data_IF_267377557828
#
_entry.id   IF_267377557828
#
_cell.length_a   1.000
_cell.length_b   1.000
_cell.length_c   1.000
_cell.angle_alpha   90.00
_cell.angle_beta   90.00
_cell.angle_gamma   90.00
#
_symmetry.space_group_name_H-M   'P 1'
#
loop_
_entity.id
_entity.type
_entity.pdbx_description
1 polymer ?
#
# COMPACT_ATOMS: atom_id res chain seq x y z
N UNK A 1 16.54 -14.79 20.52
CA UNK A 1 16.94 -14.65 18.78
C UNK A 1 17.61 -13.63 18.79
N UNK A 2 18.91 -13.29 18.66
CA UNK A 2 19.89 -11.91 18.33
C UNK A 2 19.43 -11.58 16.90
N UNK A 3 19.12 -12.68 15.71
CA UNK A 3 19.06 -11.87 14.88
C UNK A 3 17.27 -11.28 14.86
N UNK A 4 16.86 -11.55 15.66
CA UNK A 4 15.22 -10.22 15.71
C UNK A 4 16.05 -8.75 15.92
N UNK A 5 17.07 -8.47 16.95
CA UNK A 5 17.09 -6.98 17.07
C UNK A 5 18.02 -6.49 16.13
N UNK A 6 18.67 -7.31 14.95
CA UNK A 6 19.16 -6.83 13.75
C UNK A 6 18.05 -6.50 12.71
N UNK A 7 16.50 -6.89 12.98
CA UNK A 7 15.77 -6.57 12.26
C UNK A 7 15.15 -5.23 12.98
N UNK A 8 15.56 -4.88 14.63
CA UNK A 8 14.45 -3.69 14.92
C UNK A 8 16.28 -2.42 14.21
N UNK A 9 17.09 -2.86 14.20
CA UNK A 9 18.40 -2.13 13.62
C UNK A 9 17.73 -1.52 11.98
N UNK A 10 16.82 -2.35 11.45
CA UNK A 10 16.27 -1.85 9.87
C UNK A 10 15.56 -0.97 10.06
N UNK A 11 15.64 -0.30 11.00
CA UNK A 11 14.04 1.54 11.27
C UNK A 11 15.23 2.08 10.71
N UNK A 12 16.27 2.84 10.85
CA UNK A 12 16.62 3.72 10.04
C UNK A 12 16.49 3.72 8.75
N UNK A 13 16.83 2.09 7.91
CA UNK A 13 16.46 2.54 6.81
C UNK A 13 15.23 3.39 5.79
N UNK A 14 13.76 3.02 6.42
CA UNK A 14 13.16 3.87 6.12
C UNK A 14 13.38 5.24 6.38
N UNK A 15 14.14 5.78 6.81
CA UNK A 15 14.78 7.34 6.52
C UNK A 15 15.83 7.61 5.37
N UNK A 16 16.51 6.50 5.60
CA UNK A 16 17.78 6.52 4.80
C UNK A 16 17.53 6.09 3.28
N UNK A 17 15.81 5.92 2.83
CA UNK A 17 15.22 5.93 1.90
C UNK A 17 15.16 6.79 1.05
N UNK A 18 14.69 7.99 1.98
CA UNK A 18 13.74 9.48 1.41
C UNK A 18 14.62 10.06 0.58
N UNK A 19 16.25 10.30 0.44
CA UNK A 19 16.86 10.61 -0.93
C UNK A 19 16.34 10.15 -2.07
N UNK A 20 16.04 8.88 -2.22
CA UNK A 20 15.93 7.70 -3.56
C UNK A 20 14.42 7.44 -3.68
N UNK A 21 13.46 7.49 -2.42
CA UNK A 21 12.09 7.53 -2.84
C UNK A 21 11.71 9.35 -3.85
N UNK A 22 12.23 10.45 -3.01
CA UNK A 22 12.50 11.77 -3.68
C UNK A 22 12.82 11.89 -4.73
N UNK A 23 13.98 10.84 -5.59
CA UNK A 23 14.41 10.85 -6.99
C UNK A 23 13.80 10.45 -7.54
N UNK A 24 12.87 9.21 -7.34
CA UNK A 24 12.13 8.29 -8.17
C UNK A 24 10.63 9.25 -8.17
N UNK A 25 10.24 9.72 -7.71
CA UNK A 25 8.81 10.27 -7.65
C UNK A 25 9.27 11.79 -8.16
N UNK A 26 10.00 12.03 -8.81
CA UNK A 26 10.29 13.59 -9.74
C UNK A 26 9.20 13.71 -10.65
N UNK A 27 8.40 14.84 -11.11
CA UNK A 27 7.62 14.70 -11.99
C UNK A 27 8.11 14.85 -13.45
N UNK A 28 7.03 14.46 -14.29
CA UNK A 28 7.43 13.59 -15.47
C UNK A 28 8.52 12.32 -15.81
N UNK A 29 8.87 11.59 -14.66
CA UNK A 29 9.54 10.31 -14.66
C UNK A 29 8.73 9.43 -14.76
N UNK A 30 9.48 7.97 -14.96
CA UNK A 30 8.75 6.75 -14.98
C UNK A 30 7.69 6.30 -13.94
N UNK A 31 7.85 6.93 -12.97
CA UNK A 31 7.03 6.65 -12.04
C UNK A 31 5.72 7.51 -11.94
N UNK A 32 5.95 8.63 -12.31
CA UNK A 32 4.52 9.21 -12.42
C UNK A 32 3.63 8.75 -13.47
N UNK A 33 4.22 7.73 -14.56
CA UNK A 33 3.55 7.02 -15.87
C UNK A 33 2.62 5.99 -15.06
N UNK A 34 3.19 5.02 -14.22
CA UNK A 34 2.83 4.17 -13.75
C UNK A 34 1.66 4.28 -12.72
N UNK A 35 2.14 5.51 -12.06
CA UNK A 35 0.85 6.47 -11.24
C UNK A 35 -0.10 6.86 -11.75
N UNK A 36 0.32 7.43 -13.23
CA UNK A 36 -0.82 8.40 -13.62
C UNK A 36 -2.12 7.01 -14.19
N UNK A 37 -1.30 5.90 -15.12
CA UNK A 37 -1.80 4.39 -15.61
C UNK A 37 -2.74 3.77 -14.04
N UNK A 38 -2.22 3.78 -12.73
CA UNK A 38 -3.52 3.15 -11.77
C UNK A 38 -4.11 3.94 -11.62
N UNK A 39 -4.09 5.11 -11.40
CA UNK A 39 -5.04 6.36 -11.28
C UNK A 39 -5.95 6.11 -12.76
N UNK A 40 -5.72 6.01 -13.83
CA UNK A 40 -6.47 5.94 -14.93
C UNK A 40 -7.06 4.76 -14.99
N UNK A 41 -6.79 3.89 -14.40
CA UNK A 41 -7.77 2.39 -14.59
C UNK A 41 -8.85 2.52 -13.29
N UNK A 42 -9.01 3.49 -12.09
CA UNK A 42 -9.90 4.28 -11.29
C UNK A 42 -10.87 4.56 -12.08
N UNK A 43 -10.04 5.88 -12.59
CA UNK A 43 -11.42 6.24 -13.71
C UNK A 43 -12.03 5.96 -14.58
N UNK A 44 -11.27 4.69 -15.72
CA UNK A 44 -12.34 3.75 -15.96
C UNK A 44 -13.28 2.71 -15.41
N UNK A 45 -12.73 2.26 -14.20
CA UNK A 45 -13.81 1.72 -13.65
C UNK A 45 -14.94 2.63 -12.94
N UNK A 46 -14.65 4.05 -12.39
CA UNK A 46 -15.33 5.24 -12.09
C UNK A 46 -16.87 5.73 -12.84
N UNK A 47 -15.98 5.05 -14.37
CA UNK A 47 -16.85 5.75 -15.30
C UNK A 47 -17.61 4.76 -16.22
N UNK A 48 -17.53 3.55 -15.64
CA UNK A 48 -18.37 2.52 -16.30
C UNK A 48 -17.62 2.44 -17.57
N UNK A 49 -15.93 2.43 -17.91
CA UNK A 49 -15.64 2.26 -18.99
C UNK A 49 -15.28 3.28 -19.99
N UNK A 50 -16.16 4.76 -19.49
CA UNK A 50 -15.99 5.63 -20.67
C UNK A 50 -15.14 6.48 -20.52
N UNK A 51 -14.28 7.25 -19.69
CA UNK A 51 -13.03 7.80 -19.22
C UNK A 51 -11.51 6.97 -18.69
N UNK A 52 -10.76 7.35 -18.82
CA UNK A 52 -9.58 7.04 -18.20
C UNK A 52 -9.00 8.42 -17.13
N UNK A 53 -9.82 9.73 -17.51
CA UNK A 53 -9.57 11.06 -17.08
C UNK A 53 -10.31 10.75 -15.83
N UNK A 54 -9.00 11.41 -14.60
CA UNK A 54 -9.53 11.79 -13.36
C UNK A 54 -8.38 13.54 -12.94
N UNK A 55 -9.27 14.31 -12.92
CA UNK A 55 -8.87 15.61 -12.52
C UNK A 55 -7.60 16.17 -12.14
N UNK A 56 -6.78 16.57 -11.85
CA UNK A 56 -5.34 16.31 -10.50
C UNK A 56 -5.82 16.84 -9.45
N UNK A 57 -6.75 17.35 -8.62
CA UNK A 57 -7.01 17.47 -7.88
C UNK A 57 -8.05 16.18 -7.40
N UNK A 58 -8.62 15.34 -8.05
CA UNK A 58 -8.61 13.84 -7.92
C UNK A 58 -7.96 12.93 -8.14
N UNK A 59 -6.45 13.15 -8.12
CA UNK A 59 -6.01 11.75 -8.26
C UNK A 59 -5.65 11.29 -6.99
N UNK A 60 -5.52 11.81 -5.80
CA UNK A 60 -5.00 11.28 -4.31
C UNK A 60 -6.25 10.53 -4.18
N UNK A 61 -7.71 11.12 -4.07
CA UNK A 61 -8.66 10.14 -4.23
C UNK A 61 -9.10 9.11 -4.64
N UNK A 62 -8.48 9.08 -6.49
CA UNK A 62 -8.14 8.12 -6.79
C UNK A 62 -7.53 6.93 -6.52
N UNK A 63 -6.18 7.26 -5.38
CA UNK A 63 -5.64 6.68 -5.20
C UNK A 63 -5.84 5.98 -3.70
N UNK A 64 -6.73 6.53 -3.31
CA UNK A 64 -7.24 6.20 -2.07
C UNK A 64 -8.64 4.93 -2.42
N UNK A 65 -9.49 5.59 -3.51
CA UNK A 65 -10.04 4.40 -3.69
C UNK A 65 -9.25 2.91 -4.27
N UNK A 66 -8.59 3.07 -4.63
CA UNK A 66 -7.93 1.85 -5.38
C UNK A 66 -7.30 1.39 -4.10
N UNK A 67 -6.41 1.72 -2.87
CA UNK A 67 -5.76 1.50 -1.98
C UNK A 67 -7.21 0.93 -0.87
N UNK A 68 -7.93 1.46 -0.80
CA UNK A 68 -9.05 0.76 0.23
C UNK A 68 -9.45 -0.36 -0.53
N UNK A 69 -9.90 -0.16 -1.76
CA UNK A 69 -10.44 -1.56 -2.47
C UNK A 69 -9.29 -2.63 -2.25
N UNK A 70 -8.21 -2.53 -2.43
CA UNK A 70 -7.37 -3.55 -2.75
C UNK A 70 -6.94 -3.65 -0.94
N UNK A 71 -7.25 -3.11 -0.19
CA UNK A 71 -7.02 -3.26 1.19
C UNK A 71 -8.27 -4.42 2.18
N UNK A 72 -9.58 -3.42 1.85
CA UNK A 72 -10.34 -3.95 2.49
C UNK A 72 -11.55 -4.89 2.25
N UNK A 73 -11.53 -4.49 0.48
CA UNK A 73 -12.53 -5.49 -0.45
C UNK A 73 -11.56 -6.85 -0.60
N UNK A 74 -10.48 -7.11 -1.74
CA UNK A 74 -9.70 -7.62 -2.75
C UNK A 74 -9.12 -8.81 -1.77
N UNK A 75 -8.59 -7.89 -0.98
CA UNK A 75 -7.54 -8.63 0.50
C UNK A 75 -8.14 -9.41 1.56
N UNK A 76 -9.56 -8.91 1.79
CA UNK A 76 -10.00 -9.21 3.25
C UNK A 76 -11.01 -10.83 2.41
N UNK A 77 -11.55 -10.21 1.18
CA UNK A 77 -12.21 -11.53 0.06
C UNK A 77 -10.78 -12.50 0.08
N UNK A 78 -9.25 -12.28 -0.40
CA UNK A 78 -8.68 -13.69 -0.45
C UNK A 78 -8.02 -13.94 0.69
N UNK A 79 -8.51 -13.30 1.92
CA UNK A 79 -7.73 -14.00 3.51
C UNK A 79 -8.69 -14.64 3.55
N UNK A 80 -10.44 -14.23 3.57
CA UNK A 80 -11.44 -15.23 4.04
C UNK A 80 -11.25 -16.70 3.03
N UNK A 81 -11.59 -16.32 2.08
CA UNK A 81 -11.19 -18.07 1.11
C UNK A 81 -9.93 -18.61 1.50
N UNK A 82 -8.77 -17.85 1.73
CA UNK A 82 -8.01 -18.66 2.55
C UNK A 82 -8.04 -19.37 3.72
N UNK A 83 -8.68 -18.29 4.79
CA UNK A 83 -8.88 -19.37 5.82
C UNK A 83 -9.99 -20.23 5.42
N UNK A 84 -11.01 -20.24 4.81
CA UNK A 84 -11.98 -21.51 4.58
C UNK A 84 -11.37 -22.60 3.75
N UNK A 85 -10.40 -22.40 2.80
CA UNK A 85 -9.76 -23.51 2.41
C UNK A 85 -8.59 -24.13 3.02
N UNK A 86 -8.09 -23.68 4.08
CA UNK A 86 -6.87 -23.91 5.02
C UNK A 86 -7.33 -24.50 6.40
N UNK A 87 -8.71 -24.54 6.92
CA UNK A 87 -9.03 -25.33 7.78
C UNK A 87 -9.84 -26.48 7.67
N UNK A 88 -9.87 -27.51 8.48
CA UNK A 88 -10.85 -28.32 8.09
C UNK A 88 -12.44 -28.38 8.83
N UNK A 89 -13.23 -28.44 7.47
CA UNK A 89 -14.52 -28.16 8.01
C UNK A 89 -14.70 -26.66 7.59
N UNK A 90 -14.01 -26.22 6.71
CA UNK A 90 -14.30 -24.76 6.48
C UNK A 90 -14.21 -23.71 7.66
N UNK A 91 -14.30 -22.31 6.85
CA UNK A 91 -14.44 -21.32 7.84
C UNK A 91 -15.56 -20.98 9.24
N UNK A 92 -14.78 -21.30 10.40
CA UNK A 92 -16.24 -21.24 11.30
C UNK A 92 -16.39 -19.89 12.06
N UNK A 93 -17.19 -19.05 11.65
CA UNK A 93 -17.66 -17.43 11.73
C UNK A 93 -18.33 -17.52 13.18
N UNK A 94 -18.18 -18.42 13.86
CA UNK A 94 -18.85 -18.34 15.51
C UNK A 94 -17.61 -17.68 16.32
N UNK A 95 -16.35 -18.48 15.40
CA UNK A 95 -15.29 -18.35 16.62
C UNK A 95 -13.95 -18.36 15.44
N UNK A 96 -14.26 -17.16 14.88
CA UNK A 96 -13.17 -16.75 13.26
C UNK A 96 -11.77 -16.76 13.43
N UNK A 97 -11.90 -16.44 14.81
CA UNK A 97 -10.03 -16.54 14.82
C UNK A 97 -9.45 -17.33 15.69
N UNK A 98 -10.15 -18.38 15.91
CA UNK A 98 -10.09 -19.80 16.55
C UNK A 98 -8.87 -20.65 15.48
N UNK A 99 -9.28 -20.72 14.30
CA UNK A 99 -8.86 -21.34 13.23
C UNK A 99 -7.25 -20.86 12.99
N UNK A 100 -7.39 -19.69 12.99
CA UNK A 100 -5.59 -19.25 12.91
C UNK A 100 -4.62 -19.57 13.32
N UNK A 101 -4.46 -19.73 14.26
CA UNK A 101 -3.11 -20.63 14.83
C UNK A 101 -2.93 -21.78 14.15
N UNK A 102 -3.30 -22.56 13.12
CA UNK A 102 -3.65 -23.57 12.61
C UNK A 102 -2.99 -23.44 10.80
N UNK A 103 -3.14 -22.17 10.92
CA UNK A 103 -3.14 -21.71 9.20
C UNK A 103 -1.49 -21.86 8.98
N UNK A 104 -1.59 -22.55 7.65
CA UNK A 104 0.06 -22.75 6.81
C UNK A 104 0.17 -22.40 5.60
N UNK A 105 0.83 -22.27 4.83
CA UNK A 105 1.21 -22.44 3.22
C UNK A 105 0.77 -21.31 2.72
N UNK A 106 0.11 -21.07 1.36
CA UNK A 106 -0.54 -20.48 1.18
C UNK A 106 -1.99 -19.86 1.58
N UNK A 107 -2.49 -20.36 2.56
CA UNK A 107 -4.00 -19.77 3.42
C UNK A 107 -3.01 -18.80 4.60
N UNK A 108 -2.02 -19.27 4.95
CA UNK A 108 -1.36 -18.31 6.08
C UNK A 108 -0.67 -16.84 5.75
N UNK A 109 -0.23 -16.96 4.46
CA UNK A 109 0.00 -15.82 3.70
C UNK A 109 -0.72 -15.27 3.02
N UNK A 110 -1.97 -15.32 2.85
CA UNK A 110 -3.45 -14.28 2.43
C UNK A 110 -3.69 -14.15 3.39
N UNK A 111 -3.49 -14.56 4.30
CA UNK A 111 -4.50 -13.67 5.89
C UNK A 111 -2.98 -12.95 5.97
N UNK A 112 -1.99 -13.26 6.39
CA UNK A 112 -0.78 -12.45 6.61
C UNK A 112 -0.40 -11.00 5.60
N UNK A 113 -0.35 -11.16 4.52
CA UNK A 113 -0.78 -10.27 3.25
C UNK A 113 -1.93 -9.35 3.64
N UNK A 114 -2.88 -9.72 3.88
CA UNK A 114 -4.09 -8.84 4.32
C UNK A 114 -4.00 -7.73 5.22
N UNK A 115 -3.60 -8.55 6.66
CA UNK A 115 -2.96 -7.92 7.70
C UNK A 115 -1.72 -6.85 7.78
N UNK A 116 -1.11 -7.36 7.24
CA UNK A 116 0.08 -6.17 6.77
C UNK A 116 -0.22 -4.74 6.25
N UNK A 117 -1.55 -5.04 5.01
CA UNK A 117 -2.05 -4.07 4.63
C UNK A 117 -2.77 -3.31 5.06
N UNK A 118 -3.57 -4.04 6.09
CA UNK A 118 -4.52 -3.54 7.16
C UNK A 118 -3.83 -2.45 7.92
N UNK A 119 -2.54 -2.88 8.36
CA UNK A 119 -1.38 -2.08 9.49
C UNK A 119 -0.86 -1.20 8.69
N UNK A 120 -0.71 -0.85 7.51
CA UNK A 120 0.07 -0.31 6.86
C UNK A 120 -1.22 0.92 6.60
N UNK A 121 -2.73 0.56 5.84
CA UNK A 121 -3.28 1.72 5.38
C UNK A 121 -3.45 3.02 6.56
N UNK A 122 -3.74 3.02 7.68
CA UNK A 122 -3.77 4.16 8.43
C UNK A 122 -3.36 5.01 7.86
N UNK A 123 -1.93 4.67 8.29
CA UNK A 123 -0.69 6.11 8.23
C UNK A 123 -0.34 6.46 6.99
N UNK A 124 -0.76 5.52 5.61
CA UNK A 124 -1.01 6.13 4.34
C UNK A 124 -2.33 6.70 3.95
N UNK A 125 -3.54 6.74 4.86
CA UNK A 125 -4.43 7.53 4.49
C UNK A 125 -4.21 8.59 5.44
N UNK A 126 -3.52 8.87 6.62
CA UNK A 126 -3.22 10.05 7.14
C UNK A 126 -2.46 10.99 6.22
N UNK A 127 -1.60 10.56 5.65
CA UNK A 127 -0.70 11.11 4.53
C UNK A 127 -0.96 11.75 3.28
N UNK A 128 -2.39 10.85 2.92
CA UNK A 128 -2.93 11.37 1.68
C UNK A 128 -3.96 12.26 2.27
N UNK A 129 -4.80 12.03 3.18
CA UNK A 129 -5.82 13.27 3.42
C UNK A 129 -5.04 14.68 3.97
N UNK A 130 -3.81 14.62 4.67
CA UNK A 130 -3.52 15.90 5.19
C UNK A 130 -2.67 16.42 3.46
N UNK A 131 -2.51 15.58 2.82
CA UNK A 131 -1.91 16.04 1.07
C UNK A 131 -3.05 16.11 0.39
N UNK A 132 -4.56 16.04 0.42
CA UNK A 132 -5.65 16.35 -0.12
C UNK A 132 -5.63 17.67 0.44
N UNK A 133 -5.24 18.26 1.68
CA UNK A 133 -5.86 19.51 2.30
C UNK A 133 -4.64 20.43 2.07
N UNK A 134 -3.39 20.26 1.68
CA UNK A 134 -2.48 21.05 1.93
C UNK A 134 -1.88 21.41 0.88
N UNK A 135 -2.05 20.21 -0.28
CA UNK A 135 -1.09 20.39 -1.82
C UNK A 135 -1.71 19.36 -2.44
N UNK A 136 -3.00 19.81 -2.65
CA UNK A 136 -4.19 18.40 -3.61
C UNK A 136 -3.15 18.48 -5.29
N UNK A 137 -2.46 19.53 -5.56
CA UNK A 137 -2.00 19.71 -6.99
C UNK A 137 -0.81 19.13 -7.35
N UNK A 138 -0.02 19.12 -6.00
CA UNK A 138 1.19 18.46 -6.01
C UNK A 138 1.65 17.49 -6.52
N UNK A 139 2.19 17.31 -7.89
CA UNK A 139 2.24 15.91 -8.39
C UNK A 139 3.42 15.05 -7.87
N UNK A 140 4.37 15.97 -7.58
CA UNK A 140 5.34 15.29 -6.21
C UNK A 140 5.58 14.53 -5.45
N UNK A 141 4.28 14.91 -4.74
CA UNK A 141 3.46 14.35 -3.48
C UNK A 141 2.65 13.41 -4.07
N UNK A 142 1.92 13.76 -4.82
CA UNK A 142 0.91 12.24 -5.76
C UNK A 142 2.04 11.19 -5.88
N UNK A 143 2.85 11.53 -7.01
CA UNK A 143 3.74 10.11 -6.99
C UNK A 143 4.58 9.63 -6.13
N UNK A 144 4.68 10.58 -4.89
CA UNK A 144 4.99 9.43 -3.27
C UNK A 144 4.05 8.78 -3.10
N UNK A 145 2.49 9.51 -2.83
CA UNK A 145 1.50 8.43 -2.49
C UNK A 145 1.18 7.33 -3.63
N UNK A 146 1.95 7.41 -4.57
CA UNK A 146 1.23 6.69 -6.09
C UNK A 146 2.73 5.46 -5.56
N UNK A 147 4.21 5.91 -5.36
CA UNK A 147 4.95 4.63 -5.31
C UNK A 147 4.46 3.96 -3.88
N UNK A 148 3.85 4.44 -2.98
CA UNK A 148 3.68 3.41 -1.79
C UNK A 148 2.53 2.24 -2.37
N UNK A 149 1.18 2.98 -2.74
CA UNK A 149 0.20 2.28 -3.44
C UNK A 149 0.38 1.22 -4.80
N UNK A 150 1.63 1.31 -5.49
CA UNK A 150 2.14 0.62 -6.01
C UNK A 150 3.11 -0.59 -5.40
N UNK A 151 3.90 0.11 -5.12
CA UNK A 151 4.89 -0.79 -3.77
C UNK A 151 3.47 -1.86 -2.87
N UNK A 152 3.26 -1.52 -2.37
CA UNK A 152 2.15 -2.19 -1.84
C UNK A 152 1.10 -2.95 -2.11
N UNK A 153 0.69 -2.66 -3.29
CA UNK A 153 -0.37 -3.69 -4.56
C UNK A 153 0.21 -4.52 -5.39
N UNK A 154 1.39 -4.02 -6.07
CA UNK A 154 1.61 -4.86 -7.21
C UNK A 154 3.09 -5.50 -6.78
N UNK A 155 3.78 -5.14 -6.26
CA UNK A 155 4.80 -5.65 -5.35
C UNK A 155 5.24 -7.06 -4.37
N UNK A 156 4.57 -5.67 -3.03
CA UNK A 156 4.78 -6.42 -2.13
C UNK A 156 3.78 -7.22 -1.51
N UNK A 157 2.74 -6.87 -1.73
CA UNK A 157 1.14 -7.99 -1.69
C UNK A 157 1.93 -9.42 -2.88
N UNK A 158 1.71 -9.57 -3.70
CA UNK A 158 2.12 -10.34 -4.41
C UNK A 158 2.78 -11.24 -4.42
N UNK A 159 4.22 -10.85 -4.00
CA UNK A 159 5.55 -11.26 -3.02
C UNK A 159 5.65 -11.92 -1.53
N UNK A 160 4.49 -11.36 -1.24
CA UNK A 160 3.65 -12.22 -0.16
C UNK A 160 3.62 -13.51 -0.24
N UNK A 161 2.25 -13.51 -1.24
CA UNK A 161 1.42 -14.48 -1.64
C UNK A 161 2.44 -15.73 -2.46
N UNK A 162 3.37 -15.09 -2.93
CA UNK A 162 4.54 -16.38 -3.79
C UNK A 162 5.48 -16.41 -2.75
N UNK A 163 5.32 -15.99 -1.38
CA UNK A 163 6.54 -16.25 -0.61
C UNK A 163 8.20 -16.19 -1.04
N UNK A 164 7.68 -14.69 -1.48
CA UNK A 164 9.23 -14.45 -1.59
C UNK A 164 9.82 -12.47 -0.89
N UNK A 165 10.34 -13.62 0.20
CA UNK A 165 10.80 -12.84 1.41
C UNK A 165 11.84 -11.03 1.24
N UNK A 166 12.79 -11.70 0.34
CA UNK A 166 13.49 -10.39 -0.43
C UNK A 166 12.90 -9.42 -1.02
N UNK A 167 12.12 -9.19 -2.26
CA UNK A 167 10.79 -8.43 -2.55
C UNK A 167 10.05 -7.94 -1.70
N UNK A 168 9.50 -8.54 -1.11
CA UNK A 168 8.36 -8.33 -0.18
C UNK A 168 9.30 -7.30 1.33
N UNK A 169 10.39 -7.88 1.37
CA UNK A 169 10.83 -6.46 2.39
C UNK A 169 11.15 -5.44 1.48
N UNK A 170 11.99 -5.18 0.47
CA UNK A 170 12.12 -4.00 -0.40
C UNK A 170 11.10 -2.81 -0.86
N UNK A 171 10.05 -4.00 -0.97
CA UNK A 171 9.03 -2.87 -1.56
C UNK A 171 8.08 -2.46 -0.14
N UNK A 172 8.44 -3.21 0.31
CA UNK A 172 7.84 -2.28 2.10
C UNK A 172 8.49 -0.93 1.92
N UNK A 173 9.72 -1.75 2.54
CA UNK A 173 10.89 -0.24 2.99
C UNK A 173 10.82 1.02 1.65
N UNK A 174 10.39 1.02 0.45
CA UNK A 174 9.94 2.08 -0.39
C UNK A 174 8.95 2.66 -0.51
N UNK A 175 8.00 1.80 -0.03
CA UNK A 175 6.56 1.92 0.43
C UNK A 175 6.84 2.79 1.66
N UNK A 176 7.10 2.32 2.77
CA UNK A 176 6.83 3.29 3.75
C UNK A 176 8.06 4.38 3.89
N UNK A 177 8.90 4.74 3.04
CA UNK A 177 9.59 5.48 3.31
C UNK A 177 9.12 6.59 2.29
N UNK A 178 8.76 5.93 1.42
CA UNK A 178 7.59 7.29 0.74
C UNK A 178 6.13 7.87 1.53
N UNK A 179 5.72 7.38 2.65
CA UNK A 179 4.43 7.97 3.32
C UNK A 179 5.74 9.06 4.16
N UNK A 180 6.67 8.93 4.47
CA UNK A 180 7.50 9.15 5.56
C UNK A 180 7.78 10.55 5.12
N UNK A 181 8.18 10.69 3.61
CA UNK A 181 9.15 11.58 3.07
C UNK A 181 7.88 12.35 2.90
N UNK A 182 6.39 12.09 1.78
CA UNK A 182 5.12 13.03 2.26
C UNK A 182 4.99 13.52 3.34
N UNK A 183 4.76 13.13 4.49
CA UNK A 183 4.71 13.53 5.87
C UNK A 183 5.54 14.62 5.80
N UNK A 184 6.63 14.53 5.70
CA UNK A 184 8.20 15.39 6.23
C UNK A 184 8.30 16.88 5.43
N UNK A 185 7.35 16.64 3.64
CA UNK A 185 7.93 17.52 3.17
C UNK A 185 6.12 18.25 3.39
N UNK A 186 4.73 17.93 3.88
CA UNK A 186 3.79 18.73 4.61
C UNK A 186 4.41 19.59 5.72
N UNK A 187 4.77 18.32 6.43
CA UNK A 187 5.32 19.56 8.11
C UNK A 187 6.08 21.07 7.40
N UNK A 188 6.40 21.08 6.33
CA UNK A 188 7.17 22.21 5.92
C UNK A 188 6.42 23.37 5.17
N UNK A 189 5.15 23.04 4.87
CA UNK A 189 4.24 24.05 4.30
C UNK A 189 3.37 24.48 4.86
N UNK A 190 3.09 25.77 5.09
CA UNK A 190 2.41 26.58 5.47
C UNK A 190 0.43 25.75 5.49
N UNK A 191 -0.43 25.75 6.56
CA UNK A 191 -1.41 25.90 6.41
C UNK A 191 -2.33 26.95 5.67
N UNK A 192 -3.12 26.66 4.12
CA UNK A 192 -3.54 28.32 3.56
C UNK A 192 -4.62 28.06 4.00
#
# INVERSE_FOLDING_TARGET
>A
NPKGLAVAAAGPLFLALIPVTNWISQPGGFLEKGVNGVIGGVGLLASAGASTHIAQGGKIAALAAIYATATYALSGAASAGGQDAGTQGGRDNNHPRAALANLQGLPLRLYSAHQHLMEMFPGWAIAAALAQVISPNDQHIINLLGLHVIAKLFVHYPAYVLNNGGVRSGAHFFATSAILNVLLQLARKPLV
#
